data_IF_771506509400
#
_entry.id   IF_771506509400
#
_cell.length_a   1.000
_cell.length_b   1.000
_cell.length_c   1.000
_cell.angle_alpha   90.00
_cell.angle_beta   90.00
_cell.angle_gamma   90.00
#
_symmetry.space_group_name_H-M   'P 1'
#
loop_
_entity.id
_entity.type
_entity.pdbx_description
1 polymer ?
#
# COMPACT_ATOMS: atom_id res chain seq x y z
N UNK A 1 38.34 -19.47 17.46
CA UNK A 1 38.19 -18.49 16.73
C UNK A 1 37.36 -18.52 16.11
N UNK A 2 35.84 -18.36 17.04
CA UNK A 2 34.04 -18.33 15.91
C UNK A 2 34.17 -17.56 15.32
N UNK A 3 34.06 -17.60 14.06
CA UNK A 3 33.43 -16.85 13.00
C UNK A 3 32.22 -16.57 12.84
N UNK A 4 31.84 -15.38 13.82
CA UNK A 4 30.24 -14.92 13.68
C UNK A 4 29.84 -14.91 12.13
N UNK A 5 28.73 -15.83 12.03
CA UNK A 5 28.13 -15.76 10.45
C UNK A 5 26.97 -14.32 10.61
N UNK A 6 27.65 -13.85 9.09
CA UNK A 6 27.35 -12.11 9.07
C UNK A 6 25.71 -13.35 8.46
N UNK A 7 24.71 -12.57 9.53
CA UNK A 7 23.72 -12.49 8.63
C UNK A 7 23.74 -11.95 7.17
N UNK A 8 23.20 -12.40 5.93
CA UNK A 8 23.14 -11.60 4.81
C UNK A 8 21.65 -10.61 5.34
N UNK A 9 22.43 -9.37 4.93
CA UNK A 9 21.79 -8.14 4.84
C UNK A 9 19.59 -8.58 3.94
N UNK A 10 18.79 -8.29 4.64
CA UNK A 10 17.41 -8.87 4.61
C UNK A 10 17.25 -8.85 3.08
N UNK A 11 16.93 -9.20 1.97
CA UNK A 11 16.47 -8.99 0.97
C UNK A 11 15.83 -8.01 0.59
N UNK A 12 15.22 -7.73 -0.81
CA UNK A 12 14.24 -6.80 -1.30
C UNK A 12 12.79 -7.28 -0.62
N UNK A 13 12.08 -6.96 -0.29
CA UNK A 13 10.57 -6.94 -0.01
C UNK A 13 9.93 -7.35 -0.81
N UNK A 14 10.02 -6.48 -2.15
CA UNK A 14 8.94 -6.90 -3.35
C UNK A 14 10.11 -6.87 -4.33
N UNK A 15 10.51 -7.65 -5.54
CA UNK A 15 11.40 -7.76 -6.31
C UNK A 15 10.09 -8.05 -7.78
N UNK A 16 10.09 -7.67 -9.03
CA UNK A 16 9.49 -7.60 -9.89
C UNK A 16 10.48 -7.75 -11.21
N UNK A 17 10.86 -8.93 -11.90
CA UNK A 17 11.69 -8.99 -12.74
C UNK A 17 11.02 -9.50 -14.15
N UNK A 18 10.85 -8.59 -15.27
CA UNK A 18 10.34 -8.63 -16.46
C UNK A 18 8.86 -8.66 -16.63
N UNK A 19 8.15 -8.28 -15.63
CA UNK A 19 6.37 -8.68 -15.33
C UNK A 19 6.00 -8.01 -16.36
N UNK A 20 4.92 -8.76 -17.11
CA UNK A 20 3.71 -8.27 -17.78
C UNK A 20 2.63 -8.97 -17.50
N UNK A 21 1.66 -7.78 -18.04
CA UNK A 21 0.30 -8.07 -17.71
C UNK A 21 -0.52 -7.62 -19.24
N UNK A 22 -0.99 -8.80 -19.45
CA UNK A 22 -2.44 -8.47 -20.67
C UNK A 22 -3.69 -9.03 -20.11
N UNK A 23 -4.23 -7.86 -21.08
CA UNK A 23 -5.83 -8.78 -20.91
C UNK A 23 -6.31 -8.59 -22.23
N UNK A 24 -6.79 -9.81 -23.03
CA UNK A 24 -6.90 -9.92 -24.23
C UNK A 24 -6.14 -9.45 -25.07
N UNK A 25 -6.32 -8.43 -25.72
CA UNK A 25 -5.48 -7.70 -26.87
C UNK A 25 -4.33 -6.68 -26.43
N UNK A 26 -4.94 -6.02 -24.78
CA UNK A 26 -4.33 -4.84 -24.79
C UNK A 26 -3.47 -5.50 -23.31
N UNK A 27 -1.96 -4.73 -23.64
CA UNK A 27 -1.28 -4.79 -22.86
C UNK A 27 -0.79 -3.63 -22.15
N UNK A 28 -0.93 -4.64 -20.47
CA UNK A 28 -1.46 -3.19 -19.71
C UNK A 28 -0.04 -2.92 -19.01
N UNK A 29 1.02 -4.00 -18.96
CA UNK A 29 2.49 -3.28 -18.10
C UNK A 29 3.11 -4.48 -19.25
N UNK A 30 4.18 -3.92 -19.30
CA UNK A 30 5.29 -4.35 -20.59
C UNK A 30 6.38 -4.14 -19.86
N UNK A 31 7.28 -5.53 -19.39
CA UNK A 31 8.78 -5.79 -18.76
C UNK A 31 8.97 -5.29 -17.58
N UNK A 32 8.11 -4.69 -16.89
CA UNK A 32 8.33 -3.52 -16.02
C UNK A 32 9.63 -4.76 -14.60
N UNK A 33 10.58 -3.85 -14.65
CA UNK A 33 11.27 -4.15 -12.99
C UNK A 33 11.21 -3.24 -12.33
N UNK A 34 11.14 -3.57 -10.35
CA UNK A 34 11.01 -3.15 -9.61
C UNK A 34 11.53 -3.79 -8.56
N UNK A 35 12.85 -3.28 -7.38
CA UNK A 35 12.99 -3.70 -6.50
C UNK A 35 12.91 -2.59 -5.16
N UNK A 36 12.13 -3.13 -4.13
CA UNK A 36 11.44 -2.44 -3.04
C UNK A 36 12.50 -2.86 -1.64
N UNK A 37 13.07 -1.95 -1.04
CA UNK A 37 14.12 -2.34 0.08
C UNK A 37 13.40 -2.43 1.23
N UNK A 38 13.46 -3.22 2.56
CA UNK A 38 12.99 -3.23 3.91
C UNK A 38 12.90 -1.71 4.18
N UNK A 39 11.67 -1.28 4.91
CA UNK A 39 11.68 0.38 5.28
C UNK A 39 11.57 1.56 4.60
N UNK A 40 11.69 1.06 3.11
CA UNK A 40 10.85 1.52 1.91
C UNK A 40 10.30 2.25 1.56
N UNK A 41 9.96 3.68 1.60
CA UNK A 41 8.29 3.79 0.91
C UNK A 41 8.43 4.46 -0.39
N UNK A 42 8.07 3.71 -1.03
CA UNK A 42 7.73 3.84 -2.55
C UNK A 42 6.52 4.66 -3.18
N UNK A 43 6.69 5.24 -4.22
CA UNK A 43 5.42 6.22 -4.22
C UNK A 43 5.21 5.67 -5.52
N UNK A 44 4.47 4.92 -6.39
CA UNK A 44 4.33 5.09 -7.97
C UNK A 44 2.78 5.94 -8.69
N UNK A 45 3.17 6.76 -9.64
CA UNK A 45 2.64 7.92 -9.80
C UNK A 45 2.53 7.84 -11.56
N UNK A 46 1.66 7.69 -12.24
CA UNK A 46 1.05 7.76 -13.45
C UNK A 46 -0.13 8.71 -13.80
N UNK A 47 -0.30 8.82 -15.04
CA UNK A 47 -1.68 9.09 -15.44
C UNK A 47 -3.16 7.91 -15.38
N UNK A 48 -4.06 8.37 -15.15
CA UNK A 48 -5.36 7.57 -15.45
C UNK A 48 -5.19 6.17 -16.38
N UNK A 49 -5.48 4.92 -15.69
CA UNK A 49 -5.38 3.83 -16.76
C UNK A 49 -3.72 3.28 -17.23
N UNK A 50 -3.00 3.98 -16.71
CA UNK A 50 -1.68 3.54 -16.55
C UNK A 50 -1.09 2.23 -16.69
N UNK A 51 -2.25 1.57 -15.62
CA UNK A 51 -1.49 0.35 -14.65
C UNK A 51 -1.21 -0.33 -13.22
N UNK A 52 -1.50 2.02 -12.82
CA UNK A 52 -1.07 1.80 -11.46
C UNK A 52 -1.64 0.55 -10.53
N UNK A 53 -2.77 0.76 -10.07
CA UNK A 53 -3.72 -0.19 -9.57
C UNK A 53 -3.47 -2.00 -9.94
N UNK A 54 -3.12 -2.36 -11.12
CA UNK A 54 -2.50 -3.36 -11.20
C UNK A 54 -1.33 -3.57 -10.80
N UNK A 55 -0.08 -2.83 -10.62
CA UNK A 55 0.94 -3.35 -9.86
C UNK A 55 0.87 -3.58 -8.26
N UNK A 56 -0.16 -3.22 -8.04
CA UNK A 56 -0.42 -2.84 -6.80
C UNK A 56 -1.59 -4.74 -6.48
N UNK A 57 -2.26 -5.23 -7.34
CA UNK A 57 -2.86 -5.96 -7.72
C UNK A 57 -1.82 -7.28 -7.72
N UNK A 58 -0.76 -7.34 -8.25
CA UNK A 58 0.26 -8.25 -8.44
C UNK A 58 1.03 -7.98 -7.18
N UNK A 59 1.24 -7.31 -6.43
CA UNK A 59 2.16 -7.02 -5.26
C UNK A 59 1.41 -7.75 -3.56
N UNK A 60 -0.19 -7.71 -4.27
CA UNK A 60 -0.92 -8.34 -3.18
C UNK A 60 -1.74 -9.76 -3.76
N UNK A 61 -0.88 -10.31 -4.54
CA UNK A 61 -1.14 -11.24 -4.91
C UNK A 61 -2.51 -12.12 -5.61
N UNK A 62 -3.54 -10.41 -5.89
CA UNK A 62 -4.62 -10.35 -6.42
C UNK A 62 -4.71 -10.77 -7.95
N UNK A 63 -4.16 -10.75 -8.40
CA UNK A 63 -3.33 -10.92 -9.88
C UNK A 63 -2.16 -11.79 -10.11
N UNK A 64 -1.66 -12.69 -11.03
CA UNK A 64 -0.60 -12.88 -11.87
C UNK A 64 0.13 -12.64 -12.83
N UNK A 65 1.12 -12.44 -12.83
CA UNK A 65 1.54 -11.55 -14.21
C UNK A 65 1.28 -12.59 -15.39
N UNK A 66 0.98 -12.28 -16.41
CA UNK A 66 1.28 -13.24 -17.78
C UNK A 66 2.36 -13.53 -18.14
N UNK A 67 3.32 -12.68 -17.77
CA UNK A 67 5.04 -13.23 -18.04
C UNK A 67 6.06 -12.14 -17.22
N UNK A 68 7.28 -13.25 -16.94
CA UNK A 68 7.61 -12.46 -15.54
C UNK A 68 7.99 -13.29 -14.25
N UNK A 69 8.26 -13.09 -13.24
CA UNK A 69 8.38 -13.52 -11.64
C UNK A 69 8.12 -12.09 -10.79
N UNK A 70 7.50 -12.35 -10.06
CA UNK A 70 7.00 -11.66 -8.97
C UNK A 70 7.32 -12.53 -7.48
N UNK A 71 8.62 -11.70 -6.56
CA UNK A 71 8.91 -11.89 -5.29
C UNK A 71 8.53 -11.57 -4.61
N UNK A 72 7.77 -11.61 -3.24
CA UNK A 72 7.56 -10.69 -1.82
C UNK A 72 7.78 -11.15 -0.92
N UNK A 73 8.74 -10.68 0.05
CA UNK A 73 9.93 -11.25 1.08
C UNK A 73 10.33 -12.62 0.36
N UNK A 74 11.25 -12.37 -0.50
CA UNK A 74 11.56 -13.59 -1.06
C UNK A 74 11.30 -14.73 -1.90
N UNK A 75 9.46 -15.01 -1.41
CA UNK A 75 8.30 -15.92 -1.80
C UNK A 75 8.12 -15.44 -2.95
N UNK A 76 8.19 -16.67 -3.69
CA UNK A 76 7.42 -16.41 -5.31
C UNK A 76 6.16 -16.45 -5.75
N UNK A 77 5.69 -15.24 -6.14
CA UNK A 77 4.39 -15.15 -6.14
C UNK A 77 3.86 -16.30 -7.62
N UNK A 78 3.60 -17.47 -7.19
CA UNK A 78 3.16 -18.63 -8.34
C UNK A 78 1.50 -18.48 -8.31
N UNK A 79 1.03 -18.50 -7.32
CA UNK A 79 -0.50 -19.08 -7.13
C UNK A 79 -0.97 -17.35 -6.63
N UNK A 80 -2.29 -17.17 -7.10
CA UNK A 80 -3.40 -16.15 -6.55
C UNK A 80 -3.36 -16.82 -4.87
N UNK A 81 -3.25 -15.46 -4.02
CA UNK A 81 -3.16 -15.16 -2.28
C UNK A 81 -4.17 -16.53 -1.34
N UNK A 82 -5.79 -15.94 -2.49
CA UNK A 82 -6.25 -17.31 -1.97
C UNK A 82 -6.16 -18.83 -1.76
N UNK A 83 -5.14 -18.86 -2.87
CA UNK A 83 -4.96 -20.49 -3.01
C UNK A 83 -2.99 -20.95 -2.85
N UNK A 84 -2.87 -19.77 -2.13
CA UNK A 84 -1.52 -19.82 -1.02
C UNK A 84 -1.95 -20.55 -0.18
N UNK A 85 -0.78 -21.22 0.35
CA UNK A 85 -1.34 -22.39 2.01
C UNK A 85 -0.67 -21.38 3.00
N UNK A 86 0.93 -20.18 2.59
CA UNK A 86 1.62 -19.50 3.37
C UNK A 86 1.71 -18.06 2.39
N UNK A 87 0.77 -17.50 2.09
CA UNK A 87 0.64 -15.74 1.78
C UNK A 87 1.88 -15.09 2.61
N UNK A 88 2.54 -14.24 2.33
CA UNK A 88 3.13 -13.24 2.65
C UNK A 88 2.52 -12.11 3.44
N UNK A 89 2.79 -11.53 4.42
CA UNK A 89 2.17 -10.48 4.81
C UNK A 89 2.12 -9.15 4.35
N UNK A 90 0.64 -8.83 3.52
CA UNK A 90 0.82 -7.77 2.35
C UNK A 90 -0.58 -7.29 2.65
N UNK A 91 -0.50 -5.80 3.37
CA UNK A 91 -2.05 -5.08 3.85
C UNK A 91 -2.27 -4.47 2.59
N UNK A 92 -3.07 -4.43 2.14
CA UNK A 92 -4.15 -3.50 0.60
C UNK A 92 -5.33 -2.55 1.85
N UNK A 93 -4.78 -1.04 1.26
CA UNK A 93 -6.02 0.13 1.77
C UNK A 93 -6.30 0.06 0.43
N UNK A 94 -7.90 0.21 0.14
CA UNK A 94 -8.45 0.55 -1.13
C UNK A 94 -8.78 1.75 -1.35
N UNK A 95 -8.32 2.46 -2.58
CA UNK A 95 -9.44 3.81 -2.38
C UNK A 95 -10.92 3.40 -2.05
N UNK A 96 -11.55 2.84 -2.54
CA UNK A 96 -13.28 2.62 -1.23
C UNK A 96 -12.47 1.97 -0.04
N UNK A 97 -12.76 1.95 1.31
CA UNK A 97 -12.44 1.23 2.12
C UNK A 97 -12.46 0.09 2.36
N UNK A 98 -13.62 -0.75 1.84
CA UNK A 98 -14.23 -1.97 1.29
C UNK A 98 -14.39 -2.50 2.97
N UNK A 99 -15.25 -1.80 3.61
CA UNK A 99 -15.81 -2.31 4.86
C UNK A 99 -16.98 -3.19 4.84
N UNK A 100 -17.41 -3.95 5.31
CA UNK A 100 -18.24 -5.05 5.70
C UNK A 100 -19.73 -4.15 6.50
N UNK A 101 -20.56 -3.78 5.63
CA UNK A 101 -21.80 -2.94 5.96
C UNK A 101 -22.21 -3.84 6.98
N UNK A 102 -22.71 -4.94 7.32
CA UNK A 102 -23.55 -5.76 8.29
C UNK A 102 -22.43 -5.64 9.58
N UNK A 103 -20.98 -5.62 9.41
CA UNK A 103 -20.36 -5.43 10.75
C UNK A 103 -20.25 -4.17 11.49
N UNK A 104 -19.82 -4.16 12.50
CA UNK A 104 -19.42 -3.44 13.54
C UNK A 104 -18.36 -2.79 13.18
N UNK A 105 -17.55 -1.63 13.30
CA UNK A 105 -15.77 -0.90 13.21
C UNK A 105 -15.23 -1.78 13.74
N UNK A 106 -15.72 -2.53 15.39
CA UNK A 106 -14.74 -3.56 15.98
C UNK A 106 -14.54 -4.58 15.04
N UNK A 107 -15.51 -5.23 15.03
CA UNK A 107 -15.41 -6.58 13.71
C UNK A 107 -14.86 -6.39 12.47
N UNK A 108 -15.19 -5.36 11.72
CA UNK A 108 -14.75 -5.21 10.68
C UNK A 108 -12.88 -4.97 10.98
N UNK A 109 -12.31 -4.11 11.97
CA UNK A 109 -11.21 -4.09 12.36
C UNK A 109 -10.33 -5.74 13.17
N UNK A 110 -10.89 -6.18 14.16
CA UNK A 110 -11.21 -7.29 14.74
C UNK A 110 -10.94 -8.57 13.60
N UNK A 111 -11.31 -8.38 12.24
CA UNK A 111 -12.04 -9.73 11.53
C UNK A 111 -11.02 -10.94 11.42
N UNK A 112 -10.14 -10.62 10.98
CA UNK A 112 -9.03 -11.56 11.00
C UNK A 112 -8.10 -12.28 12.58
N UNK A 113 -8.24 -11.51 13.67
CA UNK A 113 -8.58 -11.63 15.22
C UNK A 113 -9.28 -12.52 15.33
N UNK A 114 -10.73 -12.46 15.12
CA UNK A 114 -11.88 -13.26 15.08
C UNK A 114 -11.84 -14.72 14.79
N UNK A 115 -11.35 -14.52 13.35
CA UNK A 115 -11.40 -15.76 12.78
C UNK A 115 -9.82 -16.60 13.18
N UNK A 116 -8.74 -16.11 12.99
CA UNK A 116 -8.16 -16.89 12.76
C UNK A 116 -6.48 -17.15 14.41
N UNK A 117 -7.07 -15.95 15.61
CA UNK A 117 -6.34 -16.14 16.55
C UNK A 117 -6.89 -16.84 17.78
N UNK A 118 -6.08 -17.09 18.41
CA UNK A 118 -6.25 -17.55 19.73
C UNK A 118 -6.71 -16.96 20.72
N UNK A 119 -6.64 -15.53 20.97
CA UNK A 119 -6.69 -15.10 21.68
C UNK A 119 -8.21 -14.64 22.31
N UNK A 120 -8.61 -14.53 23.47
CA UNK A 120 -9.52 -13.72 24.07
C UNK A 120 -10.19 -12.69 23.20
N UNK A 121 -11.49 -12.50 23.71
CA UNK A 121 -12.47 -11.62 23.37
C UNK A 121 -12.00 -10.37 23.84
N UNK A 122 -11.63 -10.45 25.16
CA UNK A 122 -10.65 -9.18 25.62
C UNK A 122 -9.39 -8.98 25.02
N UNK A 123 -8.74 -9.58 24.86
CA UNK A 123 -7.45 -9.07 24.15
C UNK A 123 -7.47 -8.70 22.55
N UNK A 124 -8.82 -9.17 22.10
CA UNK A 124 -9.10 -8.78 20.31
C UNK A 124 -9.84 -7.45 20.46
N UNK A 125 -10.35 -7.28 21.75
CA UNK A 125 -11.17 -6.02 22.16
C UNK A 125 -9.85 -4.88 22.16
N UNK A 126 -9.26 -5.18 22.96
CA UNK A 126 -7.93 -4.68 23.28
C UNK A 126 -7.15 -4.24 22.20
N UNK A 127 -6.92 -4.65 21.04
CA UNK A 127 -6.01 -4.56 20.20
C UNK A 127 -6.90 -3.91 19.35
N UNK A 128 -7.90 -4.37 18.94
CA UNK A 128 -8.97 -3.04 18.10
C UNK A 128 -9.13 -1.71 18.69
N UNK A 129 -9.36 -1.77 19.82
CA UNK A 129 -9.56 -0.43 20.69
C UNK A 129 -7.95 0.77 20.76
N UNK A 130 -6.54 -0.34 20.74
CA UNK A 130 -5.63 0.30 20.24
C UNK A 130 -5.12 0.87 18.90
N UNK A 131 -5.68 -0.29 17.88
CA UNK A 131 -5.19 0.74 16.10
C UNK A 131 -6.85 1.14 16.42
N UNK A 132 -7.68 1.64 16.46
CA UNK A 132 -8.94 2.63 16.06
C UNK A 132 -8.22 4.18 16.86
N UNK A 133 -7.57 3.98 17.99
CA UNK A 133 -6.82 5.27 18.75
C UNK A 133 -5.81 5.44 17.70
N UNK A 134 -4.76 4.49 17.47
CA UNK A 134 -4.05 5.18 16.53
C UNK A 134 -4.24 6.23 15.07
N UNK A 135 -5.66 6.01 15.08
CA UNK A 135 -6.15 6.74 13.63
C UNK A 135 -7.27 7.54 14.38
N UNK A 136 -7.17 7.66 15.31
CA UNK A 136 -8.10 9.08 15.63
C UNK A 136 -9.67 8.28 15.85
N UNK A 137 -9.59 7.31 15.78
CA UNK A 137 -11.54 6.63 15.87
C UNK A 137 -11.79 5.80 17.14
N UNK A 138 -11.05 6.36 18.27
CA UNK A 138 -11.19 5.94 19.83
C UNK A 138 -12.89 5.74 19.58
N UNK A 139 -13.42 5.12 20.85
CA UNK A 139 -15.02 5.74 21.04
C UNK A 139 -16.06 5.08 19.91
N UNK A 140 -15.93 4.74 18.59
CA UNK A 140 -16.45 4.16 17.45
C UNK A 140 -16.98 2.94 17.27
N UNK A 141 -16.26 2.17 18.49
CA UNK A 141 -16.23 0.22 17.90
C UNK A 141 -17.69 -0.03 17.95
N UNK A 142 -18.66 0.44 18.24
CA UNK A 142 -20.16 0.06 17.94
C UNK A 142 -20.98 0.27 17.18
N UNK A 143 -19.90 1.22 16.23
CA UNK A 143 -21.30 2.08 14.94
C UNK A 143 -21.02 0.68 14.14
N UNK A 144 -21.64 0.97 12.57
CA UNK A 144 -21.80 0.34 11.54
C UNK A 144 -21.19 1.53 10.53
N UNK A 145 -20.50 1.03 9.68
CA UNK A 145 -20.28 1.80 8.51
C UNK A 145 -20.73 2.79 7.71
N UNK A 146 -22.65 2.65 8.06
CA UNK A 146 -23.05 3.42 7.30
C UNK A 146 -23.48 4.84 8.20
N UNK A 147 -22.99 4.80 9.54
CA UNK A 147 -22.78 6.24 10.06
C UNK A 147 -21.76 6.27 10.70
N UNK A 148 -20.89 6.09 9.69
CA UNK A 148 -19.38 6.95 10.05
C UNK A 148 -19.37 7.65 8.18
N UNK A 149 -18.39 8.60 8.64
CA UNK A 149 -18.62 9.71 7.14
C UNK A 149 -17.42 9.30 6.52
N UNK A 150 -17.21 9.62 5.62
CA UNK A 150 -16.57 9.06 4.30
C UNK A 150 -14.65 8.64 4.83
N UNK A 151 -14.16 9.91 5.27
CA UNK A 151 -13.16 9.86 6.24
C UNK A 151 -13.06 9.29 7.04
N UNK A 152 -13.55 8.93 7.81
CA UNK A 152 -13.58 7.79 9.03
C UNK A 152 -13.60 6.85 8.10
N UNK A 153 -14.77 5.90 7.33
CA UNK A 153 -14.68 4.49 6.77
C UNK A 153 -13.24 4.63 6.54
N UNK A 154 -12.40 5.40 6.08
CA UNK A 154 -11.25 5.33 5.29
C UNK A 154 -10.20 5.22 6.27
N UNK A 155 -10.49 6.00 7.63
CA UNK A 155 -9.16 5.54 8.75
C UNK A 155 -10.17 3.98 9.64
N UNK A 156 -10.67 3.47 9.05
CA UNK A 156 -11.10 2.37 9.76
C UNK A 156 -10.40 1.43 8.90
N UNK A 157 -10.39 1.61 7.29
CA UNK A 157 -9.11 0.59 6.68
C UNK A 157 -7.72 0.80 7.13
N UNK A 158 -7.51 2.14 7.62
CA UNK A 158 -5.93 2.29 7.95
C UNK A 158 -5.49 1.53 9.46
N UNK A 159 -6.71 1.26 10.48
CA UNK A 159 -7.02 0.77 11.70
C UNK A 159 -6.94 -0.89 11.46
N UNK A 160 -7.71 -1.39 9.95
CA UNK A 160 -7.62 -3.06 10.03
C UNK A 160 -5.70 -3.31 9.43
N UNK A 161 -5.49 -2.49 8.60
CA UNK A 161 -4.09 -2.36 8.36
C UNK A 161 -2.84 -1.97 9.27
N UNK A 162 -3.28 -1.92 10.59
CA UNK A 162 -2.32 -1.73 11.58
C UNK A 162 -2.66 -3.20 12.74
N UNK A 163 -3.32 -3.86 12.42
CA UNK A 163 -3.64 -4.88 13.17
C UNK A 163 -2.68 -6.22 12.45
N UNK A 164 -2.05 -7.01 13.55
CA UNK A 164 -1.59 -8.25 13.09
C UNK A 164 -2.50 -9.53 12.30
N UNK A 165 -1.62 -9.95 11.56
CA UNK A 165 -2.12 -10.88 10.50
C UNK A 165 -1.79 -12.23 11.53
N UNK A 166 -3.05 -12.93 12.13
CA UNK A 166 -2.11 -14.08 13.23
C UNK A 166 -1.95 -15.15 12.60
N UNK A 167 -2.27 -14.98 11.17
CA UNK A 167 -1.52 -16.56 10.48
C UNK A 167 -0.03 -16.49 9.61
N UNK A 168 0.43 -15.30 10.44
CA UNK A 168 2.04 -14.65 9.56
C UNK A 168 2.76 -15.06 11.17
N UNK A 169 4.17 -15.90 10.48
CA UNK A 169 5.24 -15.90 11.68
C UNK A 169 5.21 -14.94 12.22
N UNK A 170 5.59 -14.60 13.66
CA UNK A 170 6.03 -13.94 14.43
C UNK A 170 7.15 -13.22 14.32
N UNK A 171 6.98 -11.92 14.20
CA UNK A 171 7.78 -10.78 14.09
C UNK A 171 8.44 -10.38 12.15
N UNK A 172 7.29 -10.76 11.43
CA UNK A 172 7.56 -10.72 10.15
C UNK A 172 6.63 -9.10 9.64
N UNK A 173 7.63 -8.50 9.01
CA UNK A 173 7.45 -6.94 8.58
C UNK A 173 6.58 -7.34 7.66
N UNK A 174 5.37 -6.17 7.81
CA UNK A 174 4.29 -6.13 6.30
C UNK A 174 4.59 -5.10 5.95
N UNK A 175 4.08 -5.89 3.99
CA UNK A 175 4.06 -4.46 3.27
C UNK A 175 2.98 -3.85 2.81
N UNK A 176 2.48 -2.53 3.16
CA UNK A 176 1.64 -1.75 3.11
C UNK A 176 1.31 -1.68 1.53
N UNK A 177 0.40 -1.47 1.04
CA UNK A 177 0.06 -1.07 -0.05
C UNK A 177 -1.23 -0.08 -0.11
N UNK A 178 -1.14 1.04 -0.69
CA UNK A 178 -1.76 1.87 -0.68
C UNK A 178 -2.70 2.93 -1.70
N UNK A 179 -3.98 2.25 -2.55
CA UNK A 179 -4.28 2.50 -3.61
C UNK A 179 -5.19 3.60 -3.57
N UNK A 180 -4.78 4.69 -4.41
CA UNK A 180 -5.29 6.39 -4.18
C UNK A 180 -5.74 6.76 -2.97
N UNK A 181 -5.42 6.76 -1.91
CA UNK A 181 -5.84 6.56 -0.52
C UNK A 181 -5.89 8.13 -0.28
N UNK A 182 -5.85 9.39 -0.70
CA UNK A 182 -6.15 10.82 -0.91
C UNK A 182 -7.42 10.94 -1.95
N UNK A 183 -8.00 9.92 -2.84
CA UNK A 183 -8.58 10.20 -3.59
C UNK A 183 -10.08 11.26 -3.76
N UNK A 184 -10.66 12.05 -3.96
CA UNK A 184 -11.82 12.87 -3.73
C UNK A 184 -12.15 13.17 -2.56
N UNK A 185 -10.94 13.41 -1.66
CA UNK A 185 -10.80 14.40 -0.47
C UNK A 185 -10.31 15.89 -0.66
N UNK A 186 -11.13 16.65 0.84
CA UNK A 186 -10.73 17.70 0.77
C UNK A 186 -9.06 17.75 1.55
N UNK A 187 -8.63 19.40 1.35
CA UNK A 187 -6.97 19.39 1.48
C UNK A 187 -6.93 19.03 3.21
N UNK A 188 -7.41 19.19 3.61
CA UNK A 188 -7.59 18.92 5.29
C UNK A 188 -7.76 17.41 5.48
N UNK A 189 -8.44 16.77 4.77
CA UNK A 189 -8.54 15.50 5.13
C UNK A 189 -7.48 14.57 4.30
N UNK A 190 -7.18 15.28 3.31
CA UNK A 190 -5.49 14.51 2.49
C UNK A 190 -4.41 14.33 3.24
N UNK A 191 -4.20 15.99 4.24
CA UNK A 191 -2.76 15.76 5.25
C UNK A 191 -3.45 14.62 6.13
N UNK A 192 -4.40 15.01 6.60
CA UNK A 192 -4.64 13.89 7.89
C UNK A 192 -4.23 12.16 7.48
N UNK A 193 -4.68 11.65 6.03
CA UNK A 193 -4.38 10.51 5.54
C UNK A 193 -3.20 10.23 5.26
N UNK A 194 -1.96 11.51 4.35
CA UNK A 194 -0.96 11.51 4.42
C UNK A 194 -0.12 11.04 5.60
N UNK A 195 -0.70 11.92 6.91
CA UNK A 195 -0.24 11.63 7.96
C UNK A 195 -0.33 10.10 8.51
N UNK A 196 -1.34 9.45 8.29
CA UNK A 196 -1.49 8.22 7.73
C UNK A 196 -0.64 7.26 7.97
N UNK A 197 -0.45 7.59 6.47
CA UNK A 197 0.43 6.53 5.42
C UNK A 197 1.44 6.63 6.26
N UNK A 198 2.13 7.73 6.76
CA UNK A 198 3.45 7.61 7.48
C UNK A 198 3.57 6.83 8.42
N UNK A 199 2.46 7.24 9.77
CA UNK A 199 2.47 7.00 10.96
C UNK A 199 2.33 5.03 10.42
N UNK A 200 1.23 4.63 10.19
CA UNK A 200 0.78 3.63 10.20
C UNK A 200 2.18 2.67 9.19
N UNK A 201 2.86 2.86 8.51
CA UNK A 201 4.11 2.71 8.00
C UNK A 201 5.22 2.23 9.26
N UNK A 202 5.22 3.52 10.07
CA UNK A 202 6.46 3.43 11.15
C UNK A 202 5.86 2.68 12.39
N UNK A 203 4.86 2.79 12.49
CA UNK A 203 4.12 1.94 13.56
C UNK A 203 4.49 0.22 13.15
N UNK A 204 4.11 -0.70 12.29
CA UNK A 204 4.69 -1.48 11.85
C UNK A 204 6.03 -1.81 11.34
N UNK A 205 6.41 -1.16 11.63
CA UNK A 205 8.13 -1.13 10.79
C UNK A 205 8.38 -1.78 9.63
N UNK A 206 7.28 -1.33 8.70
CA UNK A 206 7.01 -2.33 6.65
C UNK A 206 7.44 -0.95 6.40
N UNK A 207 7.55 -1.74 5.18
CA UNK A 207 7.39 -0.68 3.79
C UNK A 207 6.72 -0.44 3.03
N UNK A 208 6.08 0.40 2.11
CA UNK A 208 5.00 0.61 1.70
C UNK A 208 5.32 1.21 0.10
N UNK A 209 3.94 0.75 -0.46
CA UNK A 209 3.50 1.22 -1.68
C UNK A 209 2.37 2.00 -2.01
N UNK A 210 2.61 3.23 -2.48
CA UNK A 210 1.34 4.30 -2.87
C UNK A 210 1.41 4.65 -3.87
N UNK A 211 -0.20 4.19 -4.48
CA UNK A 211 -0.29 4.68 -5.88
C UNK A 211 -0.96 6.46 -6.00
N UNK A 212 -0.69 7.34 -6.54
CA UNK A 212 -1.10 8.35 -6.17
C UNK A 212 -0.63 9.21 -7.31
N UNK A 213 -1.92 10.15 -7.41
CA UNK A 213 -1.51 11.18 -9.30
C UNK A 213 -1.85 12.19 -7.92
N UNK A 214 -1.50 12.71 -6.89
CA UNK A 214 -1.79 13.82 -5.65
C UNK A 214 -0.47 14.27 -5.34
N UNK A 215 0.29 15.30 -5.74
CA UNK A 215 1.33 15.95 -5.22
C UNK A 215 1.84 16.36 -3.83
N UNK A 216 0.69 16.40 -3.14
CA UNK A 216 1.16 16.50 -1.86
C UNK A 216 1.23 14.85 -1.02
N UNK A 217 0.77 14.40 -1.64
CA UNK A 217 0.69 12.62 -1.54
C UNK A 217 1.84 12.13 -1.68
N UNK A 218 2.68 12.61 -2.83
CA UNK A 218 3.81 12.14 -2.59
C UNK A 218 4.78 12.68 -2.15
N UNK A 219 4.84 14.17 -2.05
CA UNK A 219 5.86 14.66 -1.58
C UNK A 219 5.90 14.10 0.09
N UNK A 220 5.06 13.76 0.62
CA UNK A 220 4.86 13.68 2.13
C UNK A 220 4.88 12.25 2.40
N UNK A 221 4.66 11.12 1.59
CA UNK A 221 4.96 9.85 1.56
C UNK A 221 5.69 8.67 0.99
N UNK A 222 6.91 9.55 0.10
CA UNK A 222 7.80 8.67 -0.46
C UNK A 222 8.87 8.93 -0.14
N UNK A 223 9.93 8.28 -0.54
CA UNK A 223 11.67 8.16 0.02
C UNK A 223 11.90 8.35 -1.88
N UNK A 224 11.37 7.08 -2.26
CA UNK A 224 11.62 7.09 -3.99
C UNK A 224 10.01 6.78 -4.69
N UNK A 225 10.49 7.80 -5.57
CA UNK A 225 8.86 7.95 -6.52
C UNK A 225 9.51 7.19 -7.85
N UNK A 226 8.10 6.31 -8.42
CA UNK A 226 8.67 6.16 -9.53
C UNK A 226 7.51 6.26 -10.80
N UNK A 227 7.87 6.91 -12.07
CA UNK A 227 6.73 6.71 -12.76
C UNK A 227 6.53 5.78 -13.99
N UNK A 228 4.84 5.38 -14.10
CA UNK A 228 4.32 4.56 -14.97
C UNK A 228 3.74 5.26 -15.82
N UNK A 229 4.39 5.07 -17.39
CA UNK A 229 3.91 5.72 -18.25
C UNK A 229 3.60 4.67 -19.67
N UNK A 230 2.33 4.40 -19.94
CA UNK A 230 2.56 3.43 -21.17
C UNK A 230 2.62 1.77 -20.78
N UNK A 231 2.48 1.62 -19.39
CA UNK A 231 2.83 0.27 -19.32
C UNK A 231 4.25 0.34 -18.87
N UNK A 232 4.81 0.87 -19.25
CA UNK A 232 6.71 0.96 -18.50
C UNK A 232 7.11 2.05 -17.59
N UNK A 233 7.95 1.37 -16.79
CA UNK A 233 8.50 2.27 -16.12
C UNK A 233 9.41 3.62 -16.81
N UNK A 234 9.18 4.32 -16.84
CA UNK A 234 9.97 5.47 -17.58
C UNK A 234 11.05 6.54 -16.76
N UNK A 235 10.83 6.78 -15.55
CA UNK A 235 11.48 7.50 -14.86
C UNK A 235 11.59 6.68 -13.50
N UNK A 236 12.50 6.67 -12.48
CA UNK A 236 12.65 6.44 -11.16
C UNK A 236 13.38 7.53 -10.45
N UNK A 237 13.76 7.62 -8.80
CA UNK A 237 14.92 8.20 -8.41
C UNK A 237 13.97 9.08 -7.38
N UNK A 238 14.90 9.46 -5.99
CA UNK A 238 14.38 10.26 -5.14
C UNK A 238 12.93 11.55 -5.23
N UNK A 239 12.93 11.33 -4.22
CA UNK A 239 11.51 12.38 -4.36
C UNK A 239 12.41 13.85 -4.68
N UNK A 240 13.39 14.08 -3.91
CA UNK A 240 13.92 15.43 -3.97
C UNK A 240 14.36 15.52 -5.68
N UNK A 241 14.80 14.16 -6.38
CA UNK A 241 14.96 14.61 -7.93
C UNK A 241 13.73 14.68 -8.19
N UNK A 242 12.53 14.11 -8.07
CA UNK A 242 11.36 14.51 -8.35
C UNK A 242 11.07 16.01 -8.55
N UNK A 243 10.68 16.58 -7.63
CA UNK A 243 10.70 17.98 -7.40
C UNK A 243 11.73 18.93 -7.93
N UNK A 244 12.73 18.28 -8.39
CA UNK A 244 13.59 19.17 -9.30
C UNK A 244 13.23 19.57 -10.26
N UNK A 245 12.88 20.76 -10.72
CA UNK A 245 12.07 21.25 -12.53
C UNK A 245 13.33 21.28 -13.33
N UNK A 246 14.85 20.27 -13.40
CA UNK A 246 15.80 20.35 -14.09
C UNK A 246 16.02 19.26 -14.86
N UNK A 247 15.38 18.09 -14.04
CA UNK A 247 15.06 16.58 -14.78
C UNK A 247 14.33 16.64 -16.43
N UNK A 248 15.55 16.34 -17.39
CA UNK A 248 15.56 16.25 -18.69
C UNK A 248 14.61 14.80 -19.15
N UNK A 249 14.48 13.99 -18.15
CA UNK A 249 13.89 12.97 -18.29
C UNK A 249 11.85 13.03 -17.96
N UNK A 250 11.78 14.02 -17.53
CA UNK A 250 10.51 13.77 -17.35
C UNK A 250 9.60 14.39 -18.70
N UNK A 251 8.73 13.53 -18.77
CA UNK A 251 7.55 13.63 -20.08
C UNK A 251 7.29 15.05 -20.42
N UNK A 252 7.20 16.07 -20.82
CA UNK A 252 6.65 17.35 -20.74
C UNK A 252 5.00 17.57 -20.80
N UNK A 253 4.24 15.84 -21.05
CA UNK A 253 2.83 16.01 -21.17
C UNK A 253 2.61 15.78 -19.80
N UNK A 254 3.07 15.12 -19.02
CA UNK A 254 3.00 14.21 -17.52
C UNK A 254 2.72 15.12 -16.50
N UNK A 255 3.84 16.56 -16.54
CA UNK A 255 3.38 17.44 -15.56
C UNK A 255 2.63 18.23 -16.05
N UNK A 256 1.98 18.44 -18.00
CA UNK A 256 0.72 19.25 -17.75
C UNK A 256 0.08 18.98 -17.44
N UNK A 257 -0.45 17.44 -16.98
CA UNK A 257 -1.69 16.35 -16.74
C UNK A 257 -1.80 16.82 -14.95
N UNK A 258 -0.61 16.54 -14.58
CA UNK A 258 -0.19 17.38 -13.10
C UNK A 258 -0.30 18.69 -12.62
N UNK A 259 -0.20 19.37 -13.39
CA UNK A 259 -0.07 20.87 -13.44
C UNK A 259 -1.69 21.52 -13.52
N UNK A 260 -2.52 20.74 -14.64
CA UNK A 260 -4.14 21.12 -14.83
C UNK A 260 -4.62 20.59 -13.26
N UNK A 261 -4.13 19.94 -12.49
CA UNK A 261 -5.16 19.57 -10.91
C UNK A 261 -4.63 20.91 -10.33
N UNK A 262 -5.80 21.31 -9.86
CA UNK A 262 -6.25 22.52 -8.66
C UNK A 262 -5.51 22.82 -7.80
N UNK A 263 -4.24 23.52 -7.86
CA UNK A 263 -3.52 23.80 -6.64
C UNK A 263 -4.26 24.06 -5.45
N UNK A 264 -5.83 23.53 -5.18
CA UNK A 264 -7.00 23.74 -3.73
C UNK A 264 -6.07 22.33 -3.29
N UNK A 265 -5.15 21.88 -3.68
CA UNK A 265 -4.64 20.35 -2.53
C UNK A 265 -3.04 21.01 -2.03
N UNK A 266 -2.51 22.16 -2.03
CA UNK A 266 -1.42 22.46 -1.46
C UNK A 266 -1.77 22.86 0.29
#
# INVERSE_FOLDING_TARGET
>A
RSVAAVNPAPGPVVELQDVSVRWSSRTVLDAVNLQLEPGERLVVVGPSGAGKSTILRLMAGLLLPSTGAIRIHGTPQTYLRLDQRHAPDVRLVFQNPALLASLTVRQNVGFLLDRFSRLSESEIRQRVGDALDAVGLAGTEDLYPGELSGGMQKRVSFARAVIEDPSQPPGQVPLLLFDEPTAGLDPVACTRIEDLIVHTTSLVGGSSVVVSHVMSTILRTADRVVLLYDGAFRWQGSVGDFQSTTNPMRPPRFFQALSSVPLSCV
#
